data_IF_004594215867
#
_entry.id   IF_004594215867
#
_cell.length_a   1.000
_cell.length_b   1.000
_cell.length_c   1.000
_cell.angle_alpha   90.00
_cell.angle_beta   90.00
_cell.angle_gamma   90.00
#
_symmetry.space_group_name_H-M   'P 1'
#
loop_
_entity.id
_entity.type
_entity.pdbx_description
1 polymer ?
#
# COMPACT_ATOMS: atom_id res chain seq x y z
N UNK A 1 -8.49 -23.99 37.00
CA UNK A 1 -8.79 -22.95 37.74
C UNK A 1 -8.42 -22.19 37.28
N UNK A 2 -8.31 -20.95 35.99
CA UNK A 2 -7.37 -19.63 36.17
C UNK A 2 -8.22 -18.88 36.74
N UNK A 3 -7.14 -18.33 38.06
CA UNK A 3 -7.50 -17.20 38.57
C UNK A 3 -7.27 -16.18 37.63
N UNK A 4 -8.40 -15.48 37.24
CA UNK A 4 -8.22 -13.72 36.53
C UNK A 4 -7.92 -12.88 37.64
N UNK A 5 -6.69 -12.86 37.85
CA UNK A 5 -6.00 -11.16 38.82
C UNK A 5 -5.89 -10.30 37.32
N UNK A 6 -7.10 -9.39 37.63
CA UNK A 6 -7.13 -7.60 36.73
C UNK A 6 -5.97 -6.90 37.57
N UNK A 7 -4.49 -6.49 37.11
CA UNK A 7 -3.85 -5.89 37.38
C UNK A 7 -4.60 -4.66 36.66
N UNK A 8 -4.75 -3.77 37.62
CA UNK A 8 -4.99 -1.91 37.53
C UNK A 8 -4.08 -1.68 38.26
N UNK A 9 -3.51 -0.11 37.74
CA UNK A 9 -3.14 0.93 39.04
C UNK A 9 -4.31 1.67 39.78
N UNK A 10 -3.73 2.31 41.11
CA UNK A 10 -4.98 3.32 41.73
C UNK A 10 -5.82 3.92 40.99
N UNK A 11 -5.79 4.16 39.85
CA UNK A 11 -6.49 4.83 38.71
C UNK A 11 -7.45 3.77 37.86
N UNK A 12 -7.48 2.32 37.95
CA UNK A 12 -8.03 1.24 37.28
C UNK A 12 -7.93 1.05 36.05
N UNK A 13 -6.33 1.68 35.59
CA UNK A 13 -5.75 1.65 34.51
C UNK A 13 -5.02 0.13 34.20
N UNK A 14 -4.40 -0.40 33.02
CA UNK A 14 -3.75 -1.37 32.89
C UNK A 14 -2.40 -0.67 33.08
N UNK A 15 -1.29 -1.15 33.76
CA UNK A 15 -0.14 -1.10 33.57
C UNK A 15 0.73 -1.81 33.18
N UNK A 16 2.12 -1.22 32.26
CA UNK A 16 3.13 -2.47 32.07
C UNK A 16 4.36 -2.07 32.33
N UNK A 17 5.01 -3.43 32.94
CA UNK A 17 6.36 -3.75 33.42
C UNK A 17 6.95 -2.74 32.64
N UNK A 18 8.01 -2.35 33.47
CA UNK A 18 9.43 -1.88 33.27
C UNK A 18 10.32 -2.79 32.18
N UNK A 19 9.86 -4.14 32.02
CA UNK A 19 10.50 -5.21 30.89
C UNK A 19 9.89 -5.41 30.01
N UNK A 20 8.51 -4.29 29.30
CA UNK A 20 7.97 -4.42 28.36
C UNK A 20 6.98 -5.83 28.31
N UNK A 21 7.12 -6.50 29.71
CA UNK A 21 6.63 -7.68 29.60
C UNK A 21 5.35 -7.02 30.48
N UNK A 22 3.90 -7.81 30.51
CA UNK A 22 2.64 -7.71 30.88
C UNK A 22 2.86 -8.71 32.12
N UNK A 23 2.51 -8.51 33.51
CA UNK A 23 2.31 -9.33 34.57
C UNK A 23 1.72 -10.23 34.21
N UNK A 24 0.99 -11.03 33.09
CA UNK A 24 0.30 -11.47 32.94
C UNK A 24 0.64 -12.59 31.97
N UNK A 25 2.18 -12.45 31.56
CA UNK A 25 2.98 -13.23 30.56
C UNK A 25 2.79 -12.70 29.24
N UNK A 26 1.93 -11.44 29.09
CA UNK A 26 1.94 -11.22 27.65
C UNK A 26 2.64 -10.33 27.19
N UNK A 27 3.56 -10.69 26.29
CA UNK A 27 4.92 -9.81 25.51
C UNK A 27 4.16 -8.60 24.82
N UNK A 28 4.67 -6.98 25.29
CA UNK A 28 3.83 -6.48 25.05
C UNK A 28 5.27 -6.05 23.49
N UNK A 29 4.65 -6.24 21.99
CA UNK A 29 4.64 -5.99 20.97
C UNK A 29 6.16 -5.29 20.74
N UNK A 30 7.46 -5.37 20.37
CA UNK A 30 8.38 -4.52 19.90
C UNK A 30 7.97 -4.34 18.67
N UNK A 31 7.77 -2.81 18.54
CA UNK A 31 7.72 -2.49 16.66
C UNK A 31 8.84 -2.54 16.01
N UNK A 32 8.47 -3.38 15.02
CA UNK A 32 9.52 -3.44 13.90
C UNK A 32 9.47 -2.40 13.63
N UNK A 33 10.83 -1.67 13.10
CA UNK A 33 10.94 -0.64 12.64
C UNK A 33 10.93 -0.16 10.83
N UNK A 34 9.65 0.07 10.46
CA UNK A 34 9.55 -0.16 9.16
C UNK A 34 9.50 1.34 8.34
N UNK A 35 10.86 1.46 7.40
CA UNK A 35 10.60 2.90 7.03
C UNK A 35 9.81 2.73 5.37
N UNK A 36 9.23 4.35 6.04
CA UNK A 36 8.15 4.87 4.39
C UNK A 36 7.43 3.23 4.28
N UNK A 37 6.43 3.00 2.73
CA UNK A 37 6.25 1.32 2.77
C UNK A 37 6.91 0.78 2.77
N UNK A 38 8.05 0.16 2.92
CA UNK A 38 9.17 -0.85 2.99
C UNK A 38 8.68 -1.86 4.07
N UNK A 39 7.61 -3.16 3.37
CA UNK A 39 7.48 -3.88 4.25
C UNK A 39 8.20 -5.25 4.01
N UNK A 40 9.29 -5.08 3.45
CA UNK A 40 10.07 -6.31 3.29
C UNK A 40 10.78 -7.04 4.34
N UNK A 41 11.13 -6.44 5.66
CA UNK A 41 11.47 -7.25 6.80
C UNK A 41 9.97 -7.93 7.65
N UNK A 42 8.83 -7.64 7.09
CA UNK A 42 7.70 -8.22 7.79
C UNK A 42 7.54 -9.89 6.80
N UNK A 43 7.96 -9.37 5.13
CA UNK A 43 7.79 -10.41 4.15
C UNK A 43 8.82 -10.81 3.75
N UNK A 44 9.88 -10.62 3.99
CA UNK A 44 11.20 -11.74 3.78
C UNK A 44 11.36 -12.56 4.84
N UNK A 45 10.88 -12.38 6.47
CA UNK A 45 10.93 -13.08 7.13
C UNK A 45 9.60 -13.79 7.62
N UNK A 46 9.04 -13.95 6.40
CA UNK A 46 7.57 -14.40 6.57
C UNK A 46 6.70 -14.25 7.54
N UNK A 47 6.70 -13.07 8.27
CA UNK A 47 5.81 -12.57 9.20
C UNK A 47 4.83 -12.10 9.06
N UNK A 48 4.59 -11.66 7.93
CA UNK A 48 3.55 -10.61 6.65
C UNK A 48 3.63 -11.69 5.65
N UNK A 49 2.35 -12.40 5.23
CA UNK A 49 2.78 -13.11 4.00
C UNK A 49 1.22 -12.82 3.37
N UNK A 50 1.04 -12.07 2.01
CA UNK A 50 0.05 -11.96 1.13
C UNK A 50 -0.26 -13.49 0.32
N UNK A 51 -1.67 -13.72 0.04
CA UNK A 51 -2.21 -14.65 -0.99
C UNK A 51 -1.98 -13.88 -2.19
N UNK A 52 -1.00 -14.82 -2.98
CA UNK A 52 -1.23 -14.64 -4.50
C UNK A 52 -1.66 -14.11 -5.30
N UNK A 53 -1.80 -12.91 -5.65
CA UNK A 53 -2.61 -12.57 -6.57
C UNK A 53 -2.44 -13.03 -8.39
N UNK A 54 -3.22 -13.34 -8.78
CA UNK A 54 -4.09 -14.10 -10.53
C UNK A 54 -2.95 -13.68 -11.40
N UNK A 55 -2.58 -12.70 -11.07
CA UNK A 55 -1.63 -11.78 -12.37
C UNK A 55 -0.31 -11.43 -11.45
N UNK A 56 0.69 -11.17 -12.07
CA UNK A 56 2.22 -10.43 -11.86
C UNK A 56 2.21 -9.04 -12.19
N UNK A 57 2.07 -7.92 -10.93
CA UNK A 57 2.17 -6.93 -12.07
C UNK A 57 3.21 -6.70 -12.47
N UNK A 58 4.72 -7.00 -11.68
CA UNK A 58 5.73 -6.20 -12.56
C UNK A 58 6.26 -7.36 -13.60
N UNK A 59 5.71 -8.21 -13.98
CA UNK A 59 6.05 -9.11 -15.02
C UNK A 59 5.06 -8.07 -16.54
N UNK A 60 3.88 -7.91 -15.40
CA UNK A 60 2.95 -7.14 -16.80
C UNK A 60 3.51 -6.10 -17.19
N UNK A 61 3.58 -4.88 -16.32
CA UNK A 61 4.58 -3.70 -16.36
C UNK A 61 5.82 -4.18 -17.60
N UNK A 62 6.61 -5.17 -17.13
CA UNK A 62 7.76 -5.51 -18.27
C UNK A 62 7.86 -5.88 -19.51
N UNK A 63 6.14 -6.28 -19.79
CA UNK A 63 5.75 -6.72 -21.29
C UNK A 63 5.86 -5.21 -22.19
N UNK A 64 5.75 -4.13 -21.54
CA UNK A 64 5.48 -2.76 -22.46
C UNK A 64 6.60 -1.97 -22.09
N UNK A 65 7.66 -1.91 -21.22
CA UNK A 65 8.46 -1.43 -20.93
C UNK A 65 9.93 -1.29 -22.95
N UNK A 66 9.91 -2.33 -22.88
CA UNK A 66 10.89 -2.47 -24.36
C UNK A 66 9.76 -1.29 -25.76
N UNK A 67 8.77 -1.06 -25.58
CA UNK A 67 8.36 -0.06 -26.74
C UNK A 67 8.16 0.86 -26.17
N UNK A 68 8.93 1.14 -25.33
CA UNK A 68 8.26 2.94 -24.26
C UNK A 68 9.74 3.26 -24.23
N UNK A 69 9.45 4.85 -25.20
CA UNK A 69 10.38 5.64 -24.93
C UNK A 69 10.50 6.59 -24.08
N UNK A 70 9.70 7.03 -23.23
CA UNK A 70 9.39 7.64 -22.16
C UNK A 70 8.34 7.18 -21.39
N UNK A 71 8.56 6.86 -19.94
CA UNK A 71 7.55 6.09 -19.15
C UNK A 71 7.59 6.43 -17.50
N UNK A 72 6.67 7.04 -16.81
CA UNK A 72 5.96 7.51 -15.50
C UNK A 72 6.21 6.52 -14.76
N UNK A 73 6.67 6.63 -13.42
CA UNK A 73 5.86 5.57 -12.14
C UNK A 73 5.68 6.67 -11.65
N UNK A 74 4.26 6.10 -11.61
CA UNK A 74 3.05 7.52 -10.41
C UNK A 74 3.32 6.99 -9.19
N UNK A 75 3.54 7.52 -7.62
CA UNK A 75 3.46 7.54 -6.56
C UNK A 75 4.69 6.18 -6.64
N UNK A 76 5.88 6.92 -6.86
CA UNK A 76 6.75 5.35 -6.47
C UNK A 76 7.87 5.08 -5.28
N UNK A 77 6.77 5.51 -4.33
CA UNK A 77 7.41 5.41 -3.22
C UNK A 77 8.91 5.41 -3.02
N UNK A 78 10.05 4.49 -2.60
CA UNK A 78 11.47 4.51 -1.89
C UNK A 78 12.05 4.22 -3.63
N UNK A 79 10.97 4.01 -4.43
CA UNK A 79 11.99 3.56 -5.90
C UNK A 79 12.36 2.16 -5.72
N UNK A 80 11.97 1.65 -4.95
CA UNK A 80 12.53 -0.02 -5.02
C UNK A 80 12.06 -0.26 -6.38
N UNK A 81 10.62 -0.89 -5.96
CA UNK A 81 9.64 -1.08 -7.31
C UNK A 81 10.33 -0.68 -9.07
N UNK A 82 10.03 0.31 -9.13
CA UNK A 82 10.85 0.96 -10.10
C UNK A 82 12.34 0.41 -10.30
N UNK A 83 12.96 0.77 -9.88
CA UNK A 83 14.57 0.32 -9.73
C UNK A 83 14.41 -1.34 -10.28
N UNK A 84 13.56 -2.31 -9.54
CA UNK A 84 13.67 -3.80 -9.66
C UNK A 84 13.23 -3.77 -11.10
N UNK A 85 12.69 -2.76 -12.44
CA UNK A 85 11.86 -3.07 -13.37
C UNK A 85 13.19 -3.12 -14.73
N UNK A 86 14.43 -2.47 -13.98
CA UNK A 86 15.10 -2.19 -15.09
C UNK A 86 15.75 -3.38 -15.69
N UNK A 87 16.09 -3.17 -17.18
CA UNK A 87 16.77 -1.77 -17.40
C UNK A 87 15.43 -0.87 -18.00
N UNK A 88 15.49 0.35 -17.52
CA UNK A 88 14.07 1.26 -18.00
C UNK A 88 14.49 2.11 -19.17
N UNK A 89 13.39 2.63 -19.70
CA UNK A 89 13.48 3.15 -21.09
C UNK A 89 14.28 4.63 -20.88
N UNK A 90 14.97 5.02 -21.40
CA UNK A 90 15.78 6.27 -21.37
C UNK A 90 15.53 7.52 -21.27
N UNK A 91 13.78 7.95 -21.08
CA UNK A 91 13.86 9.37 -20.61
C UNK A 91 13.15 8.23 -18.92
N UNK A 92 12.59 8.03 -17.83
CA UNK A 92 12.38 7.71 -17.15
C UNK A 92 11.90 8.47 -16.27
N UNK A 93 10.91 8.93 -15.67
CA UNK A 93 10.31 9.72 -14.63
C UNK A 93 9.28 8.60 -13.54
N UNK A 94 10.10 9.65 -12.58
CA UNK A 94 9.06 9.21 -11.03
C UNK A 94 8.05 10.23 -10.74
N UNK A 95 7.28 10.15 -9.99
CA UNK A 95 6.57 11.40 -8.60
C UNK A 95 6.69 10.67 -7.37
N UNK A 96 6.81 11.56 -6.33
CA UNK A 96 6.39 10.78 -5.29
C UNK A 96 5.59 12.30 -4.05
N UNK A 97 5.21 11.94 -3.63
CA UNK A 97 4.43 13.48 -2.98
C UNK A 97 4.43 13.45 -1.15
N UNK A 98 5.18 11.88 -0.89
CA UNK A 98 5.59 11.76 0.83
C UNK A 98 6.68 12.49 0.81
N UNK A 99 7.14 13.17 1.68
CA UNK A 99 8.49 13.96 1.91
C UNK A 99 9.53 12.89 2.29
N UNK A 100 8.66 11.84 3.52
CA UNK A 100 9.58 10.66 4.13
C UNK A 100 10.28 10.00 2.67
N UNK A 101 9.33 9.74 2.00
CA UNK A 101 10.06 8.70 0.67
C UNK A 101 10.84 9.51 -0.40
N UNK A 102 10.83 10.68 -0.47
CA UNK A 102 11.45 11.61 -1.79
C UNK A 102 12.86 11.43 -1.93
N UNK A 103 13.39 11.35 -0.52
CA UNK A 103 14.77 11.45 -0.37
C UNK A 103 15.05 10.22 -0.78
N UNK A 104 14.70 9.04 -0.44
CA UNK A 104 14.95 7.44 -0.52
C UNK A 104 15.09 7.75 -2.12
N UNK A 105 13.91 7.87 -2.77
CA UNK A 105 13.18 7.39 -4.11
C UNK A 105 14.55 8.45 -4.74
N UNK A 106 14.68 9.61 -4.32
CA UNK A 106 15.77 10.21 -5.53
C UNK A 106 17.46 9.41 -5.30
N UNK A 107 17.83 8.96 -4.10
CA UNK A 107 18.94 7.89 -3.32
C UNK A 107 18.97 6.61 -4.42
N UNK A 108 17.98 6.18 -4.39
CA UNK A 108 17.33 4.37 -5.14
C UNK A 108 17.76 4.92 -6.68
N UNK A 109 16.96 6.08 -7.28
CA UNK A 109 16.64 6.04 -8.50
C UNK A 109 17.76 6.67 -9.34
N UNK A 110 18.50 7.73 -9.06
CA UNK A 110 19.52 8.59 -9.50
C UNK A 110 20.66 7.74 -10.17
N UNK A 111 21.25 6.53 -10.11
CA UNK A 111 22.06 5.49 -10.57
C UNK A 111 21.45 5.10 -11.80
N UNK A 112 19.92 5.07 -12.11
CA UNK A 112 19.36 4.71 -13.25
C UNK A 112 18.86 6.12 -14.11
N UNK A 113 19.43 7.42 -13.70
CA UNK A 113 19.47 8.48 -14.47
C UNK A 113 17.43 8.85 -14.47
N UNK A 114 16.27 8.20 -13.43
CA UNK A 114 15.32 8.33 -13.60
C UNK A 114 15.15 10.49 -12.89
N UNK A 115 14.68 10.94 -13.10
CA UNK A 115 14.08 12.06 -13.00
C UNK A 115 12.58 12.06 -12.09
N UNK A 116 12.96 12.42 -10.82
CA UNK A 116 12.33 12.38 -9.60
C UNK A 116 11.24 13.95 -9.52
N UNK A 117 10.23 13.74 -9.47
CA UNK A 117 9.24 14.71 -9.35
C UNK A 117 8.46 14.90 -8.13
N UNK A 118 8.67 16.07 -7.18
CA UNK A 118 7.60 16.56 -6.11
C UNK A 118 7.19 17.31 -6.15
N UNK A 119 6.31 18.19 -5.02
CA UNK A 119 5.84 19.11 -4.86
C UNK A 119 4.55 19.45 -5.71
N UNK A 120 3.84 18.92 -6.44
CA UNK A 120 3.02 18.71 -7.04
C UNK A 120 1.27 18.35 -6.81
N UNK A 121 0.59 18.59 -7.53
CA UNK A 121 -0.66 18.60 -7.20
C UNK A 121 -1.33 17.13 -8.15
N UNK A 122 -2.04 16.32 -7.19
CA UNK A 122 -2.55 15.29 -8.84
C UNK A 122 -3.23 15.62 -9.38
N UNK A 123 -4.40 16.64 -9.33
CA UNK A 123 -5.16 17.39 -10.43
C UNK A 123 -3.88 17.95 -11.35
N UNK A 124 -2.95 18.45 -11.44
CA UNK A 124 -1.91 19.44 -12.63
C UNK A 124 -0.29 18.81 -11.86
N UNK A 125 -0.17 17.50 -12.51
CA UNK A 125 1.40 17.57 -12.37
C UNK A 125 2.22 18.23 -13.14
N UNK A 126 3.47 18.65 -13.35
CA UNK A 126 4.55 19.50 -13.99
C UNK A 126 4.97 18.83 -14.97
N UNK A 127 4.02 18.16 -16.04
CA UNK A 127 4.96 17.28 -17.01
C UNK A 127 3.80 17.90 -18.05
N UNK A 128 4.15 17.45 -19.76
CA UNK A 128 3.94 18.09 -21.16
C UNK A 128 2.82 17.47 -21.09
N UNK A 129 1.88 18.20 -22.47
CA UNK A 129 0.92 17.06 -23.06
C UNK A 129 0.84 15.85 -23.44
N UNK A 130 0.73 15.01 -23.60
CA UNK A 130 1.00 13.67 -24.95
C UNK A 130 2.53 13.44 -24.61
N UNK A 131 3.44 13.50 -23.68
CA UNK A 131 4.38 13.27 -23.30
C UNK A 131 4.99 11.46 -22.88
N UNK A 132 4.12 11.15 -22.40
CA UNK A 132 4.30 9.57 -21.79
C UNK A 132 4.07 8.28 -22.64
N UNK A 133 5.07 7.48 -23.41
CA UNK A 133 4.56 6.10 -24.24
C UNK A 133 3.90 4.90 -22.88
N UNK A 134 4.41 5.16 -22.31
CA UNK A 134 3.99 4.23 -20.82
C UNK A 134 3.89 5.35 -18.97
N UNK A 135 2.72 5.07 -18.45
CA UNK A 135 2.40 5.38 -17.47
C UNK A 135 2.06 4.00 -16.74
N UNK A 136 2.74 4.03 -15.15
CA UNK A 136 2.29 2.86 -14.17
C UNK A 136 2.08 3.64 -13.09
N UNK A 137 1.51 3.34 -12.85
CA UNK A 137 0.72 3.46 -10.59
C UNK A 137 0.47 2.32 -10.17
N UNK A 138 1.02 1.75 -9.14
CA UNK A 138 0.83 0.99 -7.75
C UNK A 138 0.31 1.45 -6.96
N UNK A 139 -0.88 1.48 -6.00
CA UNK A 139 -1.71 1.77 -4.59
C UNK A 139 -1.09 2.94 -4.98
N UNK A 140 -1.01 3.92 -5.49
CA UNK A 140 -1.46 5.35 -5.24
C UNK A 140 -2.56 6.09 -6.17
N UNK A 141 -3.03 7.58 -5.70
CA UNK A 141 -4.03 8.00 -6.16
C UNK A 141 -3.50 8.76 -7.56
N UNK A 142 -4.50 8.82 -8.62
CA UNK A 142 -4.71 9.36 -10.00
C UNK A 142 -5.38 10.41 -10.49
N UNK A 143 -5.42 11.39 -11.25
CA UNK A 143 -6.83 12.03 -11.84
C UNK A 143 -6.35 11.31 -12.73
N UNK A 144 -7.61 10.93 -13.37
CA UNK A 144 -8.13 10.68 -14.63
C UNK A 144 -7.80 11.54 -15.93
N UNK A 145 -7.89 12.83 -15.62
CA UNK A 145 -7.83 14.06 -16.92
C UNK A 145 -6.05 13.98 -17.11
N UNK A 146 -5.47 14.07 -16.03
CA UNK A 146 -3.91 14.07 -15.72
C UNK A 146 -3.34 12.34 -16.70
N UNK A 147 -3.42 11.79 -16.29
CA UNK A 147 -3.52 10.31 -16.73
C UNK A 147 -3.85 10.43 -18.69
N UNK A 148 -5.07 11.17 -18.82
CA UNK A 148 -5.09 11.35 -19.93
C UNK A 148 -4.78 12.11 -21.04
N UNK A 149 -4.10 13.44 -20.25
CA UNK A 149 -3.60 14.41 -20.60
C UNK A 149 -1.75 14.59 -21.00
N UNK A 150 -1.14 13.31 -20.47
CA UNK A 150 0.34 13.07 -20.19
C UNK A 150 0.59 12.07 -20.85
N UNK A 151 -0.53 11.55 -21.48
CA UNK A 151 -0.57 10.04 -22.37
C UNK A 151 -0.49 10.59 -23.80
N UNK A 152 0.62 9.97 -24.46
CA UNK A 152 0.37 10.39 -26.04
C UNK A 152 -0.53 9.10 -26.68
N UNK A 153 -1.03 9.96 -27.65
CA UNK A 153 -1.94 8.90 -28.14
C UNK A 153 -1.21 7.39 -28.87
N UNK A 154 -2.10 6.70 -28.57
CA UNK A 154 -1.25 4.98 -28.20
C UNK A 154 -0.49 4.80 -27.23
N UNK A 155 -0.67 5.38 -26.18
CA UNK A 155 0.23 5.22 -24.76
C UNK A 155 -0.54 4.29 -23.92
N UNK A 156 0.03 3.66 -22.77
CA UNK A 156 -0.58 2.80 -21.84
C UNK A 156 -0.85 3.16 -20.66
N UNK A 157 -1.45 2.78 -20.37
CA UNK A 157 -1.81 2.97 -18.32
C UNK A 157 -2.06 2.18 -17.87
N UNK A 158 -0.97 1.72 -17.11
CA UNK A 158 -1.33 0.26 -16.02
C UNK A 158 -1.08 0.70 -14.81
N UNK A 159 -2.14 0.25 -14.07
CA UNK A 159 -2.88 0.60 -12.43
C UNK A 159 -3.00 -1.08 -12.01
N UNK A 160 -2.61 -0.77 -10.88
CA UNK A 160 -2.82 -2.23 -9.37
C UNK A 160 -3.26 -1.26 -8.27
N UNK A 161 -4.63 -0.98 -7.98
CA UNK A 161 -5.13 -0.65 -6.73
C UNK A 161 -5.84 -1.60 -5.86
N UNK A 162 -5.68 -1.10 -4.55
CA UNK A 162 -6.51 -1.15 -3.31
C UNK A 162 -7.68 -1.16 -3.57
N UNK A 163 -8.52 -1.97 -3.08
CA UNK A 163 -10.27 -1.54 -3.22
C UNK A 163 -10.60 -0.66 -1.51
N UNK A 164 -11.65 0.09 -1.72
CA UNK A 164 -11.84 0.82 -0.30
C UNK A 164 -12.19 -0.13 0.89
N UNK A 165 -12.39 -1.25 0.17
CA UNK A 165 -12.69 -2.33 1.76
C UNK A 165 -11.48 -3.41 2.23
N UNK A 166 -10.59 -2.44 1.96
CA UNK A 166 -9.30 -3.60 1.79
C UNK A 166 -8.86 -3.19 3.70
N UNK A 167 -8.22 -4.20 4.13
CA UNK A 167 -8.59 -4.70 5.40
C UNK A 167 -9.53 -4.30 6.48
N UNK A 168 -10.48 -4.43 6.18
CA UNK A 168 -12.27 -4.06 6.95
C UNK A 168 -11.76 -4.54 8.20
N UNK A 169 -10.82 -6.14 8.11
CA UNK A 169 -11.04 -7.00 9.77
C UNK A 169 -10.14 -6.48 10.28
N UNK A 170 -9.27 -5.61 9.78
CA UNK A 170 -8.36 -4.36 10.86
C UNK A 170 -9.13 -3.96 11.67
N UNK A 171 -9.58 -2.77 11.00
CA UNK A 171 -10.71 -1.56 10.95
C UNK A 171 -11.40 -2.23 12.27
N UNK A 172 -12.18 -3.10 12.31
CA UNK A 172 -13.48 -4.11 12.82
C UNK A 172 -12.52 -4.56 14.10
N UNK A 173 -11.36 -5.36 14.28
CA UNK A 173 -10.53 -5.39 15.42
C UNK A 173 -10.34 -4.19 16.01
N UNK A 174 -10.07 -3.21 16.28
CA UNK A 174 -9.47 -2.23 16.17
C UNK A 174 -10.95 -1.24 16.69
N UNK A 175 -12.07 -1.38 16.12
CA UNK A 175 -12.95 -0.63 16.66
C UNK A 175 -13.27 1.05 15.59
N UNK A 176 -12.41 0.97 15.03
CA UNK A 176 -11.87 2.19 14.10
C UNK A 176 -12.94 2.52 13.23
N UNK A 177 -12.90 3.85 12.44
CA UNK A 177 -14.43 4.11 11.87
C UNK A 177 -13.40 3.93 10.13
N UNK A 178 -13.77 3.34 9.76
CA UNK A 178 -13.35 3.33 8.32
C UNK A 178 -13.40 4.69 7.17
N UNK A 179 -12.24 5.30 6.23
CA UNK A 179 -12.23 6.03 5.76
C UNK A 179 -13.65 5.81 4.46
N UNK A 180 -14.30 7.16 4.99
CA UNK A 180 -15.94 6.76 4.35
C UNK A 180 -15.19 7.71 2.79
N UNK A 181 -14.35 8.45 2.63
CA UNK A 181 -13.73 8.67 1.07
C UNK A 181 -13.82 8.04 0.04
N UNK A 182 -12.71 6.72 0.22
CA UNK A 182 -12.62 5.52 -0.04
C UNK A 182 -13.52 4.50 -0.65
N UNK A 183 -14.17 4.34 0.60
CA UNK A 183 -15.53 2.79 0.77
C UNK A 183 -15.97 2.39 -0.45
N UNK A 184 -16.27 3.02 -1.49
CA UNK A 184 -16.55 2.95 -2.59
C UNK A 184 -15.87 2.73 -3.45
N UNK A 185 -14.59 3.02 -3.40
CA UNK A 185 -13.45 2.53 -5.03
C UNK A 185 -13.33 1.20 -4.88
N UNK A 186 -13.58 0.50 -6.32
CA UNK A 186 -13.23 -0.32 -6.78
C UNK A 186 -13.43 -0.42 -8.42
N UNK A 187 -13.00 -1.54 -9.06
CA UNK A 187 -12.64 -1.13 -10.44
C UNK A 187 -13.80 -1.02 -11.14
N UNK A 188 -15.62 -1.08 -10.96
CA UNK A 188 -16.49 -0.32 -11.73
C UNK A 188 -16.47 0.93 -11.77
N UNK A 189 -15.89 1.71 -10.25
CA UNK A 189 -15.69 3.00 -10.05
C UNK A 189 -14.80 3.48 -11.16
N UNK A 190 -13.66 2.95 -11.11
CA UNK A 190 -12.31 3.46 -11.66
C UNK A 190 -12.44 3.78 -12.85
N UNK A 191 -13.46 2.60 -13.76
CA UNK A 191 -13.66 2.45 -14.70
C UNK A 191 -14.71 3.21 -15.09
N UNK A 192 -15.73 3.30 -14.39
CA UNK A 192 -16.68 4.48 -15.02
C UNK A 192 -16.35 5.89 -15.28
N UNK A 193 -14.90 6.29 -14.10
CA UNK A 193 -14.85 7.72 -13.87
C UNK A 193 -14.37 7.72 -15.71
N UNK A 194 -13.21 6.81 -16.49
CA UNK A 194 -12.73 6.83 -16.93
C UNK A 194 -13.18 6.76 -18.73
N UNK A 195 -14.35 6.07 -18.55
CA UNK A 195 -15.43 6.23 -19.09
C UNK A 195 -15.78 7.46 -20.17
N UNK A 196 -15.41 8.91 -19.49
CA UNK A 196 -15.46 10.31 -20.16
C UNK A 196 -14.39 10.45 -21.11
N UNK A 197 -13.42 9.42 -21.02
CA UNK A 197 -12.65 9.53 -22.05
C UNK A 197 -12.49 8.24 -23.22
N UNK A 198 -12.01 8.20 -24.45
CA UNK A 198 -12.12 7.16 -25.24
C UNK A 198 -11.14 6.14 -25.27
N UNK A 199 -11.13 5.86 -24.07
CA UNK A 199 -9.76 4.84 -23.51
C UNK A 199 -10.34 3.40 -24.18
N UNK A 200 -9.33 2.57 -24.45
CA UNK A 200 -9.38 1.08 -25.13
C UNK A 200 -9.34 0.49 -23.64
N UNK A 201 -9.96 -0.34 -23.16
CA UNK A 201 -9.90 -1.04 -22.13
C UNK A 201 -9.28 -2.40 -22.50
N UNK A 202 -7.63 -2.86 -21.95
CA UNK A 202 -7.12 -4.20 -22.24
C UNK A 202 -7.28 -4.95 -21.36
N UNK A 203 -7.30 -4.53 -20.42
CA UNK A 203 -7.23 -5.59 -19.07
C UNK A 203 -7.82 -5.04 -18.29
N UNK A 204 -8.63 -5.70 -17.63
CA UNK A 204 -9.72 -5.32 -16.72
C UNK A 204 -9.70 -6.65 -15.52
N UNK A 205 -9.29 -6.81 -14.02
CA UNK A 205 -9.29 -7.95 -13.18
C UNK A 205 -9.59 -7.56 -11.70
N UNK A 206 -9.85 -8.57 -10.86
CA UNK A 206 -9.87 -8.15 -9.62
C UNK A 206 -9.47 -9.17 -9.05
N UNK A 207 -9.34 -9.02 -7.80
CA UNK A 207 -8.85 -10.48 -7.15
C UNK A 207 -9.36 -10.13 -5.36
N UNK A 208 -9.64 -10.82 -4.64
CA UNK A 208 -9.61 -10.67 -3.17
C UNK A 208 -8.73 -11.81 -2.26
N UNK A 209 -8.09 -11.66 -1.44
CA UNK A 209 -7.18 -12.38 -0.74
C UNK A 209 -6.73 -12.36 0.59
N UNK A 210 -5.99 -12.47 1.42
CA UNK A 210 -5.72 -12.70 2.69
C UNK A 210 -4.51 -11.60 2.96
N UNK A 211 -4.31 -11.10 3.72
CA UNK A 211 -2.91 -10.67 4.72
C UNK A 211 -2.85 -11.59 5.82
N UNK A 212 -1.89 -12.38 6.13
CA UNK A 212 -1.17 -13.19 6.74
C UNK A 212 -0.48 -12.65 7.82
N UNK A 213 -0.99 -12.27 9.15
CA UNK A 213 0.29 -11.54 10.22
C UNK A 213 0.76 -13.56 11.05
N UNK A 214 1.87 -13.54 11.44
CA UNK A 214 2.17 -14.74 11.94
C UNK A 214 2.26 -14.66 13.68
N UNK A 215 2.70 -13.22 13.47
CA UNK A 215 2.87 -12.43 15.27
C UNK A 215 1.99 -10.76 15.83
N UNK A 216 1.85 -10.71 16.83
CA UNK A 216 1.45 -9.39 16.81
C UNK A 216 1.97 -8.17 16.89
N UNK A 217 3.51 -8.29 16.59
CA UNK A 217 4.24 -7.51 16.62
C UNK A 217 4.49 -7.05 15.21
N UNK A 218 4.36 -7.94 13.88
CA UNK A 218 4.05 -7.67 12.76
C UNK A 218 2.76 -6.98 12.38
N UNK A 219 1.52 -7.41 13.24
CA UNK A 219 0.48 -7.06 12.68
C UNK A 219 0.58 -5.62 13.17
N UNK A 220 1.17 -5.12 14.35
CA UNK A 220 0.92 -4.04 14.65
C UNK A 220 2.19 -2.75 14.66
N UNK A 221 3.27 -3.33 14.21
CA UNK A 221 3.85 -2.86 12.83
C UNK A 221 3.48 -2.16 11.59
N UNK A 222 2.40 -3.35 11.23
CA UNK A 222 1.97 -2.46 9.92
C UNK A 222 0.53 -1.59 10.31
N UNK A 223 0.49 -1.58 11.13
CA UNK A 223 -1.33 -0.76 11.15
C UNK A 223 -0.85 0.89 11.76
N UNK A 224 0.56 0.72 12.15
CA UNK A 224 1.21 2.24 12.85
C UNK A 224 1.56 2.64 11.05
N UNK A 225 2.10 1.87 10.27
CA UNK A 225 2.63 2.52 9.07
C UNK A 225 1.09 2.65 8.63
N UNK A 226 0.56 2.07 8.52
CA UNK A 226 -0.96 2.07 7.36
C UNK A 226 -1.64 3.26 8.47
N UNK A 227 -1.45 4.74 9.19
CA UNK A 227 -2.19 5.24 10.12
C UNK A 227 -3.31 5.36 9.44
N UNK A 228 -4.10 5.44 8.15
CA UNK A 228 -5.70 5.69 8.22
C UNK A 228 -6.65 4.64 8.38
N UNK A 229 -5.94 2.74 8.70
CA UNK A 229 -6.50 1.96 8.89
C UNK A 229 -7.00 2.09 10.58
N UNK A 230 -6.25 2.81 11.43
CA UNK A 230 -6.21 2.84 12.98
C UNK A 230 -5.50 4.23 12.76
N UNK A 231 -6.56 5.91 13.12
CA UNK A 231 -6.12 6.88 12.95
C UNK A 231 -5.54 7.48 14.14
N UNK A 232 -4.60 7.95 14.87
CA UNK A 232 -4.21 8.38 16.25
C UNK A 232 -3.90 6.68 17.05
N UNK A 233 -3.31 5.69 16.32
CA UNK A 233 -3.04 4.51 16.97
C UNK A 233 -2.35 4.47 17.71
N UNK A 234 -2.46 4.23 19.04
CA UNK A 234 -1.59 4.48 20.18
C UNK A 234 -1.91 2.38 21.04
N UNK A 235 -0.62 2.15 21.40
CA UNK A 235 -1.07 0.93 21.88
C UNK A 235 -1.71 0.74 23.43
N UNK A 236 -1.45 1.64 24.07
CA UNK A 236 -2.23 1.87 25.59
C UNK A 236 -3.85 2.01 24.87
N UNK A 237 -4.35 2.26 24.46
CA UNK A 237 -6.03 2.65 23.52
C UNK A 237 -6.30 1.12 23.34
N UNK A 238 -5.51 0.65 22.82
CA UNK A 238 -5.80 -0.11 22.24
C UNK A 238 -5.50 -2.01 22.46
N UNK A 239 -5.37 -1.91 23.57
CA UNK A 239 -4.90 -3.03 24.01
C UNK A 239 -5.32 -4.23 24.48
N UNK A 240 -7.02 -4.25 24.18
CA UNK A 240 -7.67 -5.04 24.33
C UNK A 240 -8.15 -5.60 22.84
N UNK A 241 -7.77 -4.84 21.83
CA UNK A 241 -7.64 -5.48 20.40
C UNK A 241 -6.49 -5.93 19.83
N UNK A 242 -5.59 -5.62 21.05
CA UNK A 242 -4.05 -6.01 20.54
C UNK A 242 -4.11 -7.87 21.41
N UNK A 243 -5.08 -8.05 22.63
CA UNK A 243 -4.95 -9.18 22.84
C UNK A 243 -5.63 -10.09 22.56
N UNK A 244 -6.52 -10.00 22.04
CA UNK A 244 -8.22 -10.50 21.24
C UNK A 244 -7.09 -10.84 20.00
N UNK A 245 -6.14 -9.97 19.04
CA UNK A 245 -5.35 -10.62 17.92
C UNK A 245 -4.14 -11.58 18.33
N UNK A 246 -3.58 -11.24 19.60
CA UNK A 246 -2.84 -12.20 19.85
C UNK A 246 -3.38 -13.31 20.31
N UNK A 247 -4.35 -13.65 20.96
CA UNK A 247 -5.40 -14.96 20.99
C UNK A 247 -5.84 -15.45 19.80
N UNK A 248 -6.18 -14.90 18.76
CA UNK A 248 -6.55 -15.32 17.51
C UNK A 248 -5.17 -15.62 16.41
N UNK A 249 -4.01 -15.31 16.84
CA UNK A 249 -3.05 -15.68 16.07
C UNK A 249 -2.33 -16.91 16.85
N UNK A 250 -2.69 -17.21 18.86
CA UNK A 250 -2.07 -18.48 19.53
C UNK A 250 -2.73 -19.49 18.74
N UNK A 251 -4.43 -19.34 18.74
CA UNK A 251 -5.26 -20.20 18.26
C UNK A 251 -5.25 -20.80 16.83
N UNK A 252 -5.30 -19.71 16.20
CA UNK A 252 -5.21 -20.47 14.74
C UNK A 252 -3.76 -20.21 13.70
N UNK A 253 -2.72 -20.08 14.42
CA UNK A 253 -0.82 -19.68 14.04
C UNK A 253 -1.23 -18.55 12.76
N UNK A 254 -2.13 -17.82 12.99
CA UNK A 254 -2.03 -16.25 12.08
C UNK A 254 -3.60 -15.72 12.50
N UNK A 255 -3.14 -14.41 12.34
CA UNK A 255 -4.54 -12.66 11.91
C UNK A 255 -4.53 -13.20 10.87
N UNK A 256 -5.70 -12.76 9.97
CA UNK A 256 -5.90 -12.95 8.20
C UNK A 256 -6.66 -11.37 8.67
N UNK A 257 -6.83 -10.80 7.92
CA UNK A 257 -7.34 -9.53 7.32
C UNK A 257 -7.12 -9.50 5.52
N UNK A 258 -8.97 -9.56 5.42
CA UNK A 258 -9.05 -9.44 4.09
C UNK A 258 -8.39 -8.13 2.89
N UNK A 259 -7.86 -8.94 2.11
CA UNK A 259 -7.12 -7.41 0.90
C UNK A 259 -8.28 -7.86 -0.40
N UNK A 260 -8.50 -6.38 -0.54
CA UNK A 260 -8.84 -6.74 -2.54
C UNK A 260 -8.01 -6.11 -3.26
N UNK A 261 -7.83 -6.63 -4.38
CA UNK A 261 -6.94 -5.48 -5.59
C UNK A 261 -7.73 -5.70 -6.72
N UNK A 262 -7.30 -4.86 -7.49
CA UNK A 262 -7.90 -4.75 -8.94
C UNK A 262 -6.73 -4.26 -9.93
N UNK A 263 -6.67 -4.38 -11.16
CA UNK A 263 -5.86 -4.00 -12.12
C UNK A 263 -6.42 -3.85 -13.19
N UNK A 264 -6.13 -2.92 -14.23
CA UNK A 264 -6.34 -2.55 -15.38
C UNK A 264 -5.41 -2.18 -15.93
N UNK A 265 -5.49 -2.50 -17.65
CA UNK A 265 -4.90 -1.10 -18.40
C UNK A 265 -5.41 -0.96 -19.68
N UNK A 266 -4.88 0.73 -19.64
CA UNK A 266 -5.78 1.06 -20.89
C UNK A 266 -4.72 1.81 -21.87
N UNK A 267 -5.18 1.75 -23.33
CA UNK A 267 -4.52 2.72 -24.25
C UNK A 267 -5.16 3.67 -24.73
N UNK A 268 -4.42 4.99 -24.57
CA UNK A 268 -4.79 6.21 -25.18
C UNK A 268 -5.28 5.93 -26.71
N UNK A 269 -6.04 6.26 -27.55
CA UNK A 269 -6.77 6.21 -28.78
C UNK A 269 -5.77 6.85 -29.51
N UNK A 270 -5.19 6.67 -30.91
CA UNK A 270 -4.45 7.45 -31.96
C UNK A 270 -5.25 8.23 -32.37
#
# INVERSE_FOLDING_TARGET
>A
MRINIDYRNEKGKRVLSQTGVWERGLIVPNEINITGWDFSKLTETGRMNETPLPWDYHAIVKQYIPGAGRMLDMGTGGGEFLKSLAPLPAETYATEGYAPNMKIAEENLKPLGVKVISGYKDSKLPLEDNFFDLVINRHEYYEPDEVFRILKPGGHFITQQVKGNCDDTIIELFGAAPDMQFKDWALAKALNELNNFLFEIIKADEAEGFTKFKDIEALVSYVKVINWLVPDFNRERYLDAIDSAHNIIADNGTFKSTFDRFLFIFKKPV
#
